data_IF_605181976464
#
_entry.id   IF_605181976464
#
_cell.length_a   1.000
_cell.length_b   1.000
_cell.length_c   1.000
_cell.angle_alpha   90.00
_cell.angle_beta   90.00
_cell.angle_gamma   90.00
#
_symmetry.space_group_name_H-M   'P 1'
#
loop_
_entity.id
_entity.type
_entity.pdbx_description
1 polymer ?
#
# COMPACT_ATOMS: atom_id res chain seq x y z
N UNK A 1 -12.64 -0.87 14.43
CA UNK A 1 -11.32 -1.79 13.60
C UNK A 1 -11.17 -0.90 11.91
N UNK A 2 -12.32 -0.78 11.56
CA UNK A 2 -12.33 0.12 10.38
C UNK A 2 -11.40 1.93 10.43
N UNK A 3 -11.42 2.15 11.44
CA UNK A 3 -10.06 3.49 11.65
C UNK A 3 -9.12 3.10 11.68
N UNK A 4 -8.63 2.32 12.59
CA UNK A 4 -7.21 1.49 12.22
C UNK A 4 -6.76 1.14 10.95
N UNK A 5 -7.50 0.74 10.46
CA UNK A 5 -7.33 -0.08 9.38
C UNK A 5 -7.14 1.21 8.06
N UNK A 6 -8.05 2.25 8.15
CA UNK A 6 -7.77 3.47 7.14
C UNK A 6 -7.08 4.10 7.26
N UNK A 7 -6.29 4.53 8.66
CA UNK A 7 -5.56 5.22 9.10
C UNK A 7 -4.20 4.96 8.94
N UNK A 8 -4.26 3.57 8.98
CA UNK A 8 -2.72 2.63 8.12
C UNK A 8 -2.61 3.05 6.49
N UNK A 9 -3.89 2.56 6.21
CA UNK A 9 -3.84 2.76 4.72
C UNK A 9 -3.18 4.63 4.16
N UNK A 10 -4.21 5.83 5.01
CA UNK A 10 -3.71 6.91 5.13
C UNK A 10 -2.20 7.22 4.60
N UNK A 11 -1.94 6.54 6.13
CA UNK A 11 -0.35 6.78 6.14
C UNK A 11 0.66 6.40 4.78
N UNK A 12 0.42 4.75 4.90
CA UNK A 12 1.15 4.84 3.15
C UNK A 12 0.84 5.25 2.34
N UNK A 13 -0.70 6.26 1.86
CA UNK A 13 -0.87 6.74 0.87
C UNK A 13 0.47 8.03 1.20
N UNK A 14 0.08 8.41 2.28
CA UNK A 14 1.00 9.40 2.45
C UNK A 14 2.45 9.35 2.03
N UNK A 15 2.86 8.28 2.37
CA UNK A 15 4.15 7.99 2.59
C UNK A 15 4.88 7.62 0.34
N UNK A 16 3.91 6.81 0.40
CA UNK A 16 3.63 6.96 -1.40
C UNK A 16 4.35 8.09 -2.17
N UNK A 17 2.99 9.06 -1.65
CA UNK A 17 2.94 10.49 -2.19
C UNK A 17 4.24 11.04 -2.06
N UNK A 18 4.84 10.78 -0.89
CA UNK A 18 6.37 11.54 -0.95
C UNK A 18 7.33 10.77 -1.49
N UNK A 19 7.53 9.54 -1.60
CA UNK A 19 8.46 8.52 -2.28
C UNK A 19 8.25 8.66 -3.45
N UNK A 20 7.57 8.74 -4.17
CA UNK A 20 6.90 9.06 -5.39
C UNK A 20 7.68 10.21 -6.57
N UNK A 21 7.71 11.30 -5.59
CA UNK A 21 8.36 12.35 -6.30
C UNK A 21 9.65 11.74 -6.63
N UNK A 22 10.88 11.20 -5.76
CA UNK A 22 11.78 10.07 -5.91
C UNK A 22 11.88 9.50 -7.01
N UNK A 23 10.80 8.77 -7.29
CA UNK A 23 10.72 7.54 -7.94
C UNK A 23 10.20 8.25 -9.61
N UNK A 24 9.51 8.97 -9.56
CA UNK A 24 8.95 9.50 -10.43
C UNK A 24 9.98 10.94 -11.18
N UNK A 25 10.85 10.93 -10.44
CA UNK A 25 12.16 11.97 -10.94
C UNK A 25 12.55 11.84 -12.17
N UNK A 26 12.56 10.83 -12.80
CA UNK A 26 13.17 10.29 -14.06
C UNK A 26 12.35 10.32 -14.86
N UNK A 27 10.96 10.27 -14.95
CA UNK A 27 10.05 10.21 -15.81
C UNK A 27 9.54 11.94 -16.17
N UNK A 28 9.73 12.67 -15.11
CA UNK A 28 9.57 14.25 -14.82
C UNK A 28 11.00 15.00 -15.41
N UNK A 29 12.26 14.41 -15.97
CA UNK A 29 13.51 15.01 -16.60
C UNK A 29 12.64 14.47 -17.63
N UNK A 30 12.32 13.76 -18.25
CA UNK A 30 11.89 13.22 -20.14
C UNK A 30 10.62 14.69 -20.05
N UNK A 31 9.81 14.53 -19.52
CA UNK A 31 8.55 15.90 -19.93
C UNK A 31 9.18 17.17 -19.92
N UNK A 32 10.44 17.34 -19.66
CA UNK A 32 11.35 18.59 -19.55
C UNK A 32 12.07 18.93 -20.68
N UNK A 33 11.95 17.78 -21.80
CA UNK A 33 12.30 17.61 -23.39
C UNK A 33 11.89 18.28 -24.06
N UNK A 34 12.12 19.56 -24.65
CA UNK A 34 11.19 20.81 -25.61
C UNK A 34 9.96 19.83 -26.56
N UNK A 35 10.71 18.76 -27.26
CA UNK A 35 10.11 17.81 -28.14
C UNK A 35 8.78 17.55 -27.45
N UNK A 36 8.92 16.53 -26.47
CA UNK A 36 8.24 16.24 -25.54
C UNK A 36 6.92 16.72 -24.89
N UNK A 37 7.54 18.54 -24.70
CA UNK A 37 6.40 19.68 -24.21
C UNK A 37 5.76 20.18 -25.41
N UNK A 38 6.17 19.83 -26.71
CA UNK A 38 5.58 20.51 -27.49
C UNK A 38 4.81 19.68 -27.89
N UNK A 39 4.97 18.39 -27.95
CA UNK A 39 4.08 17.12 -28.67
C UNK A 39 3.01 17.35 -27.01
N UNK A 40 3.06 17.56 -26.11
CA UNK A 40 1.69 17.88 -25.25
C UNK A 40 0.77 19.38 -25.18
N UNK A 41 1.71 20.17 -25.45
CA UNK A 41 1.21 21.49 -25.99
C UNK A 41 0.06 21.45 -27.10
N UNK A 42 0.50 20.19 -28.18
CA UNK A 42 -0.19 20.31 -29.02
C UNK A 42 -1.53 18.98 -28.72
N UNK A 43 -1.88 18.90 -27.55
CA UNK A 43 -2.87 17.94 -27.02
C UNK A 43 -3.50 19.10 -25.98
N UNK A 44 -3.04 20.47 -26.02
CA UNK A 44 -3.66 21.43 -24.85
C UNK A 44 -3.55 21.50 -23.85
N UNK A 45 -1.67 20.84 -23.43
CA UNK A 45 -1.35 20.06 -21.69
C UNK A 45 -0.33 21.73 -22.04
N UNK A 46 -0.43 22.64 -21.21
CA UNK A 46 0.50 23.62 -20.92
C UNK A 46 1.73 23.61 -20.36
N UNK A 47 1.42 22.74 -19.31
CA UNK A 47 2.41 22.26 -18.25
C UNK A 47 2.68 20.62 -17.62
N UNK A 48 3.01 19.92 -18.46
CA UNK A 48 2.93 18.05 -18.48
C UNK A 48 3.47 18.13 -17.37
N UNK A 49 4.19 18.26 -16.70
CA UNK A 49 5.31 18.33 -15.08
C UNK A 49 4.09 18.52 -14.12
N UNK A 50 3.27 19.10 -14.33
CA UNK A 50 2.38 19.91 -13.15
C UNK A 50 0.96 18.83 -13.42
N UNK A 51 0.79 18.41 -14.49
CA UNK A 51 -0.37 17.55 -14.65
C UNK A 51 -0.06 16.19 -14.27
N UNK A 52 1.00 15.99 -14.57
CA UNK A 52 1.38 14.59 -14.45
C UNK A 52 1.51 14.41 -12.75
N UNK A 53 2.16 15.28 -12.04
CA UNK A 53 2.18 15.13 -10.43
C UNK A 53 1.23 15.45 -9.98
N UNK A 54 0.04 15.53 -10.66
CA UNK A 54 -1.26 16.24 -10.29
C UNK A 54 -1.69 14.69 -9.86
N UNK A 55 -1.76 13.77 -11.50
CA UNK A 55 -2.22 12.63 -11.49
C UNK A 55 -1.58 11.91 -10.64
N UNK A 56 -0.40 11.61 -9.87
CA UNK A 56 0.21 10.71 -9.20
C UNK A 56 -0.35 11.24 -7.47
N UNK A 57 -0.94 12.16 -7.33
CA UNK A 57 -1.06 12.51 -6.45
C UNK A 57 -2.73 12.54 -5.84
N UNK A 58 -3.47 11.65 -6.90
CA UNK A 58 -4.83 11.76 -6.80
C UNK A 58 -5.28 10.99 -5.86
N UNK A 59 -5.80 10.67 -5.23
CA UNK A 59 -6.54 9.53 -3.74
C UNK A 59 -6.95 8.50 -4.41
N UNK A 60 -7.79 9.11 -5.52
CA UNK A 60 -9.12 8.22 -5.99
C UNK A 60 -8.50 7.56 -7.19
N UNK A 61 -8.06 7.95 -7.84
CA UNK A 61 -6.98 7.31 -9.44
C UNK A 61 -5.48 7.26 -9.89
N UNK A 62 -4.83 8.22 -8.86
CA UNK A 62 -3.27 7.89 -8.41
C UNK A 62 -2.50 7.18 -8.24
N UNK A 63 -0.99 7.01 -9.02
CA UNK A 63 -0.23 5.57 -8.84
C UNK A 63 0.04 5.72 -7.61
N UNK A 64 0.06 6.56 -6.61
CA UNK A 64 0.25 6.54 -4.99
C UNK A 64 -0.88 6.03 -4.45
N UNK A 65 -2.17 5.89 -4.69
CA UNK A 65 -3.26 5.64 -4.35
C UNK A 65 -3.03 4.11 -4.67
N UNK A 66 -2.92 3.54 -6.19
CA UNK A 66 -2.54 2.10 -6.36
C UNK A 66 -1.32 1.72 -5.66
N UNK A 67 -0.44 2.11 -5.20
CA UNK A 67 0.54 1.85 -4.92
C UNK A 67 0.06 1.24 -3.37
N UNK A 68 -0.18 2.28 -2.80
CA UNK A 68 -0.59 2.11 -1.32
C UNK A 68 -1.44 0.89 -0.87
N UNK A 69 -2.20 0.67 -1.76
CA UNK A 69 -3.78 -0.17 -1.54
C UNK A 69 -2.86 -1.53 -2.10
N UNK A 70 -1.71 -1.63 -3.32
CA UNK A 70 -1.27 -2.48 -3.55
C UNK A 70 -0.62 -3.04 -1.79
N UNK A 71 0.16 -2.38 -1.46
CA UNK A 71 1.37 -2.24 0.13
C UNK A 71 0.06 -3.06 0.61
N UNK A 72 -0.76 -1.99 1.10
CA UNK A 72 -1.78 -2.30 2.15
C UNK A 72 -2.19 -4.06 2.08
N UNK A 73 -2.80 -4.13 0.41
CA UNK A 73 -3.12 -5.81 0.57
C UNK A 73 -2.21 -6.69 1.19
N UNK A 74 -1.14 -6.18 0.54
CA UNK A 74 0.35 -7.19 0.60
C UNK A 74 0.44 -7.43 2.64
N UNK A 75 -0.02 -6.46 3.00
CA UNK A 75 0.04 -6.40 4.48
C UNK A 75 -0.88 -7.57 5.36
N UNK A 76 -2.21 -7.83 4.47
CA UNK A 76 -3.05 -8.65 4.98
C UNK A 76 -2.49 -10.14 4.42
N UNK A 77 -1.71 -10.13 3.56
CA UNK A 77 -0.99 -11.17 2.96
C UNK A 77 -0.04 -11.65 3.77
N UNK A 78 0.76 -11.03 4.17
CA UNK A 78 1.53 -11.55 5.12
C UNK A 78 1.36 -12.18 6.54
N UNK A 79 -0.04 -10.93 7.13
CA UNK A 79 -0.48 -11.46 8.53
C UNK A 79 -1.12 -13.12 7.58
N UNK A 80 -1.91 -13.03 7.44
CA UNK A 80 -2.36 -14.91 6.54
C UNK A 80 -1.53 -15.76 6.24
N UNK A 81 -0.25 -15.60 5.04
CA UNK A 81 0.63 -15.90 5.33
C UNK A 81 1.41 -16.72 6.50
N UNK A 82 1.86 -15.92 7.04
CA UNK A 82 2.23 -16.07 9.00
C UNK A 82 1.37 -16.81 9.53
N UNK A 83 0.26 -16.51 9.66
CA UNK A 83 -0.84 -17.35 10.31
C UNK A 83 -0.62 -18.49 10.05
N UNK A 84 -0.93 -18.82 8.71
CA UNK A 84 -0.80 -20.34 7.86
C UNK A 84 0.46 -21.23 8.53
N UNK A 85 1.69 -20.51 8.47
CA UNK A 85 2.58 -21.16 8.64
C UNK A 85 3.19 -21.05 9.66
N UNK A 86 2.47 -20.50 11.02
CA UNK A 86 1.92 -20.54 12.50
C UNK A 86 2.19 -21.99 12.88
N UNK A 87 0.56 -21.74 12.05
CA UNK A 87 -0.47 -23.38 12.30
C UNK A 87 -0.09 -24.27 11.92
N UNK A 88 0.39 -24.03 10.63
CA UNK A 88 1.61 -25.51 10.02
C UNK A 88 2.42 -26.06 10.77
N UNK A 89 3.46 -25.34 11.36
CA UNK A 89 4.47 -25.53 12.28
C UNK A 89 3.86 -26.23 13.82
N UNK A 90 2.70 -25.47 14.53
CA UNK A 90 2.39 -25.93 15.47
C UNK A 90 2.18 -27.45 15.25
N UNK A 91 1.10 -27.70 14.22
CA UNK A 91 0.62 -28.84 14.03
C UNK A 91 1.20 -29.88 13.75
N UNK A 92 2.37 -29.65 13.57
CA UNK A 92 3.67 -30.26 12.71
C UNK A 92 3.28 -30.75 11.24
N UNK A 93 2.37 -29.94 10.65
CA UNK A 93 1.74 -30.83 9.71
C UNK A 93 2.94 -30.09 8.36
N UNK A 94 2.54 -31.22 7.59
CA UNK A 94 3.31 -30.12 5.85
C UNK A 94 2.02 -29.81 5.05
N UNK A 95 2.53 -28.47 4.89
CA UNK A 95 1.45 -27.95 3.89
C UNK A 95 2.63 -27.38 2.65
N UNK A 96 2.35 -28.59 1.59
CA UNK A 96 3.08 -28.31 0.00
C UNK A 96 2.39 -26.49 -0.36
N UNK A 97 2.64 -25.66 -0.04
CA UNK A 97 2.13 -24.44 -0.62
C UNK A 97 2.24 -24.23 -1.90
N UNK A 98 1.61 -24.56 -2.90
CA UNK A 98 1.50 -24.74 -4.10
C UNK A 98 1.07 -23.14 -4.73
N UNK A 99 1.11 -22.70 -5.97
CA UNK A 99 0.10 -21.34 -6.61
C UNK A 99 -1.14 -21.10 -6.19
N UNK A 100 -1.72 -21.96 -6.30
CA UNK A 100 -3.46 -21.96 -5.82
C UNK A 100 -3.53 -21.76 -4.68
N UNK A 101 -2.50 -21.94 -3.80
CA UNK A 101 -2.72 -21.87 -2.34
C UNK A 101 -2.39 -19.60 -1.76
N UNK A 102 -1.43 -19.44 -2.54
CA UNK A 102 -0.98 -18.13 -2.84
C UNK A 102 -2.04 -17.29 -3.38
N UNK A 103 -2.36 -17.81 -4.61
CA UNK A 103 -3.65 -17.27 -5.07
C UNK A 103 -5.15 -17.08 -4.34
N UNK A 104 -5.11 -17.88 -3.69
CA UNK A 104 -6.00 -17.93 -2.72
C UNK A 104 -5.96 -16.95 -1.54
N UNK A 105 -4.73 -17.01 -1.07
CA UNK A 105 -4.40 -16.24 0.28
C UNK A 105 -4.64 -14.21 -0.48
N UNK A 106 -4.02 -14.39 -1.49
CA UNK A 106 -4.10 -13.15 -2.08
C UNK A 106 -5.60 -12.24 -2.32
N UNK A 107 -6.46 -13.53 -2.86
CA UNK A 107 -8.19 -13.22 -3.41
C UNK A 107 -8.63 -12.90 -1.84
N UNK A 108 -8.36 -13.59 -0.47
CA UNK A 108 -8.50 -13.51 0.88
C UNK A 108 -7.94 -12.02 1.17
N UNK A 109 -7.17 -12.20 0.49
CA UNK A 109 -6.24 -10.65 1.63
C UNK A 109 -6.88 -9.44 0.58
N UNK A 110 -7.00 -9.62 -0.51
CA UNK A 110 -7.98 -8.63 -1.38
C UNK A 110 -9.59 -8.48 -0.66
N UNK A 111 -9.81 -9.21 -0.35
CA UNK A 111 -11.37 -9.30 0.68
C UNK A 111 -11.67 -8.26 1.62
N UNK A 112 -10.14 -8.57 2.62
CA UNK A 112 -10.15 -8.29 3.60
C UNK A 112 -9.95 -6.69 3.83
N UNK A 113 -8.88 -6.30 2.70
CA UNK A 113 -8.83 -5.10 2.25
C UNK A 113 -9.95 -4.46 1.73
N UNK A 114 -10.74 -5.10 0.51
CA UNK A 114 -12.14 -4.53 0.38
C UNK A 114 -13.24 -4.25 1.33
N UNK A 115 -13.43 -5.22 2.48
CA UNK A 115 -14.13 -4.83 3.68
C UNK A 115 -14.43 -4.12 4.63
N UNK A 116 -12.72 -3.70 4.73
CA UNK A 116 -12.52 -2.89 5.68
C UNK A 116 -12.43 -1.56 5.20
N UNK A 117 -11.68 -1.17 4.05
CA UNK A 117 -11.31 0.13 3.54
C UNK A 117 -11.80 0.18 2.26
N UNK A 118 -11.81 -0.47 1.16
CA UNK A 118 -12.09 -0.25 -0.36
C UNK A 118 -13.44 -0.31 -0.34
N UNK A 119 -14.29 -0.46 -0.18
CA UNK A 119 -15.96 -0.76 0.21
C UNK A 119 -16.60 0.69 -0.13
N UNK A 120 -17.30 0.84 -1.41
CA UNK A 120 -17.76 1.80 -1.14
C UNK A 120 -16.79 3.15 -1.36
N UNK A 121 -15.60 3.27 -1.40
CA UNK A 121 -14.68 4.09 -1.53
C UNK A 121 -14.50 4.84 -0.19
N UNK A 122 -15.32 4.31 0.92
CA UNK A 122 -14.93 4.83 2.18
C UNK A 122 -13.74 4.92 2.98
N UNK A 123 -12.69 5.02 2.52
CA UNK A 123 -11.21 5.18 2.42
C UNK A 123 -11.23 6.72 2.40
N UNK A 124 -11.80 7.12 1.11
CA UNK A 124 -11.36 8.48 0.95
C UNK A 124 -12.15 9.44 2.04
N UNK A 125 -13.05 8.91 2.68
CA UNK A 125 -13.66 10.25 3.48
C UNK A 125 -12.74 10.38 4.50
N UNK A 126 -12.05 9.08 4.96
CA UNK A 126 -11.55 8.99 6.10
C UNK A 126 -9.54 9.50 5.89
N UNK A 127 -9.81 9.54 4.66
CA UNK A 127 -8.23 10.18 3.62
C UNK A 127 -8.54 11.92 3.96
N UNK A 128 -10.24 12.62 4.06
CA UNK A 128 -10.37 13.93 4.24
C UNK A 128 -10.17 13.97 5.67
N UNK A 129 -11.21 13.10 6.44
CA UNK A 129 -10.68 13.22 7.70
C UNK A 129 -9.33 13.39 8.51
N UNK A 130 -8.40 12.45 8.27
CA UNK A 130 -7.12 12.67 8.49
C UNK A 130 -6.25 13.57 8.22
N UNK A 131 -6.52 14.30 6.80
CA UNK A 131 -5.96 14.91 6.58
C UNK A 131 -6.08 16.74 7.31
N UNK A 132 -6.88 16.23 8.03
CA UNK A 132 -7.82 17.70 8.90
C UNK A 132 -7.16 17.60 10.50
N UNK A 133 -6.27 16.38 10.65
CA UNK A 133 -5.86 16.22 11.98
C UNK A 133 -4.46 17.04 12.37
N UNK A 134 -4.43 17.39 13.59
CA UNK A 134 -3.40 18.54 14.16
C UNK A 134 -2.32 17.56 13.76
N UNK A 135 -1.25 18.80 13.81
CA UNK A 135 0.19 17.76 13.13
C UNK A 135 0.73 16.85 14.16
N UNK A 136 0.55 16.83 15.67
CA UNK A 136 0.94 16.01 16.92
C UNK A 136 0.07 14.76 16.48
N UNK A 137 -1.15 14.51 16.35
CA UNK A 137 -1.69 13.64 15.63
C UNK A 137 -1.38 12.81 14.62
N UNK A 138 -1.24 13.74 13.55
CA UNK A 138 -0.55 12.65 12.60
C UNK A 138 0.89 12.43 12.40
N UNK A 139 1.91 12.91 13.16
CA UNK A 139 2.85 12.08 13.14
C UNK A 139 2.95 11.24 14.39
N UNK A 140 1.61 10.93 15.61
CA UNK A 140 1.36 9.73 16.51
C UNK A 140 1.14 8.71 15.58
N UNK A 141 -0.06 8.98 14.96
CA UNK A 141 -0.73 7.76 13.49
C UNK A 141 0.43 7.53 12.95
N UNK A 142 1.57 8.27 12.48
CA UNK A 142 2.34 7.61 11.12
C UNK A 142 3.19 6.46 12.09
N UNK A 143 4.24 7.20 13.59
CA UNK A 143 4.73 6.07 14.34
C UNK A 143 3.86 4.62 14.11
N UNK A 144 2.83 4.90 14.96
CA UNK A 144 1.77 3.66 14.90
C UNK A 144 2.12 2.52 13.40
N UNK A 145 1.46 3.31 12.70
CA UNK A 145 1.38 2.48 11.42
C UNK A 145 2.86 2.27 10.80
N UNK A 146 4.20 2.77 11.18
CA UNK A 146 5.16 2.47 10.81
C UNK A 146 5.52 1.34 11.85
N UNK A 147 5.41 0.83 12.89
CA UNK A 147 5.28 -0.31 14.17
C UNK A 147 4.46 -1.28 13.75
N UNK A 148 3.61 -1.27 13.11
CA UNK A 148 2.20 -2.22 12.50
C UNK A 148 3.11 -2.85 11.38
N UNK A 149 3.14 -1.70 10.57
CA UNK A 149 4.17 -2.43 8.95
C UNK A 149 5.21 -3.17 9.18
N UNK A 150 5.71 -3.08 10.40
CA UNK A 150 7.20 -3.45 10.80
C UNK A 150 6.86 -4.63 11.58
N UNK A 151 6.13 -4.97 12.56
CA UNK A 151 5.77 -6.14 12.87
C UNK A 151 5.22 -7.44 12.16
N UNK A 152 4.11 -6.71 11.31
CA UNK A 152 3.30 -7.58 10.03
C UNK A 152 4.75 -8.60 9.08
N UNK A 153 5.63 -7.39 8.74
CA UNK A 153 6.81 -7.86 7.95
C UNK A 153 8.09 -8.82 8.63
N UNK A 154 7.76 -8.22 10.19
CA UNK A 154 8.52 -9.20 11.06
C UNK A 154 8.21 -10.86 11.30
N UNK A 155 6.41 -10.54 11.47
CA UNK A 155 5.94 -11.67 11.85
C UNK A 155 6.00 -12.50 10.62
N UNK A 156 5.50 -12.04 9.12
CA UNK A 156 5.41 -12.98 8.08
C UNK A 156 6.68 -13.36 7.67
N UNK A 157 8.17 -12.98 8.03
CA UNK A 157 9.46 -13.10 7.30
C UNK A 157 10.14 -13.87 8.93
N UNK A 158 9.65 -13.77 9.94
CA UNK A 158 9.99 -14.72 11.03
C UNK A 158 9.29 -15.98 10.63
N UNK A 159 8.02 -16.07 10.42
CA UNK A 159 7.22 -17.17 10.32
C UNK A 159 7.88 -18.39 9.08
N UNK A 160 8.74 -18.06 8.83
CA UNK A 160 9.73 -19.28 8.05
C UNK A 160 10.50 -20.14 8.99
N UNK A 161 10.75 -19.66 9.84
CA UNK A 161 11.18 -20.66 10.46
C UNK A 161 10.46 -21.63 11.44
N UNK A 162 8.79 -21.33 11.43
CA UNK A 162 7.81 -22.64 11.34
C UNK A 162 7.76 -23.78 10.28
N UNK A 163 8.35 -23.37 9.45
CA UNK A 163 8.45 -24.27 7.82
C UNK A 163 9.91 -25.01 7.84
N UNK A 164 10.94 -23.96 8.42
CA UNK A 164 12.22 -24.69 8.63
C UNK A 164 12.59 -25.51 9.54
N UNK A 165 12.05 -25.02 11.05
CA UNK A 165 12.39 -25.64 12.54
C UNK A 165 10.48 -26.25 12.82
N UNK A 166 10.61 -27.18 12.36
CA UNK A 166 9.09 -27.85 13.12
C UNK A 166 9.62 -28.62 14.50
N UNK A 167 9.74 -27.18 14.92
CA UNK A 167 9.62 -27.63 16.96
C UNK A 167 8.75 -28.63 17.30
#
# INVERSE_FOLDING_TARGET
MAWLSNIVFYNLFRFEKRTQKFFSYPVLLFLKNKKVKESYKKRGVNNPEKEVVKALKNPEVGVSSILSGGHFIVLFFLLTFGVVNFVSGYLRTEFNLKLAHFAAMAFFSYGFAYLFSFREDRYLEYFKEFENLPKNKKNGSAWITFFIILGVWTFGIGSFVFLNYRL
#
